data_IF_287659657334
#
_entry.id   IF_287659657334
#
_cell.length_a   1.000
_cell.length_b   1.000
_cell.length_c   1.000
_cell.angle_alpha   90.00
_cell.angle_beta   90.00
_cell.angle_gamma   90.00
#
_symmetry.space_group_name_H-M   'P 1'
#
loop_
_entity.id
_entity.type
_entity.pdbx_description
1 polymer ?
#
# COMPACT_ATOMS: atom_id res chain seq x y z
N UNK A 1 -9.38 15.14 23.04
CA UNK A 1 -8.07 14.73 21.82
C UNK A 1 -8.44 13.51 21.05
N UNK A 2 -9.41 12.35 20.95
CA UNK A 2 -9.34 11.65 20.32
C UNK A 2 -10.24 12.08 19.08
N UNK A 3 -11.40 12.81 19.00
CA UNK A 3 -11.86 12.89 17.76
C UNK A 3 -11.40 13.43 16.70
N UNK A 4 -10.84 14.53 16.91
CA UNK A 4 -9.71 14.85 15.72
C UNK A 4 -9.03 13.86 15.26
N UNK A 5 -8.18 13.17 16.18
CA UNK A 5 -7.11 12.05 15.31
C UNK A 5 -7.80 10.89 14.81
N UNK A 6 -9.19 10.39 15.13
CA UNK A 6 -10.10 9.83 13.78
C UNK A 6 -10.66 9.79 13.14
N UNK A 7 -10.49 11.54 12.73
CA UNK A 7 -10.83 12.28 11.20
C UNK A 7 -10.00 12.42 10.64
N UNK A 8 -8.68 12.27 11.38
CA UNK A 8 -7.59 12.47 10.23
C UNK A 8 -7.06 11.37 10.38
N UNK A 9 -7.20 10.12 10.69
CA UNK A 9 -6.79 8.80 10.22
C UNK A 9 -6.37 8.18 8.71
N UNK A 10 -7.47 8.46 8.00
CA UNK A 10 -7.45 8.30 6.59
C UNK A 10 -6.44 8.85 6.10
N UNK A 11 -5.79 10.13 6.34
CA UNK A 11 -4.97 11.06 5.92
C UNK A 11 -3.81 10.42 6.06
N UNK A 12 -3.50 10.14 7.93
CA UNK A 12 -2.43 9.66 8.09
C UNK A 12 -1.93 8.67 7.43
N UNK A 13 -2.47 7.86 6.85
CA UNK A 13 -2.39 6.05 6.72
C UNK A 13 -2.39 6.44 4.72
N UNK A 14 -2.59 7.91 3.98
CA UNK A 14 -2.42 7.94 2.96
C UNK A 14 -1.17 8.80 2.77
N UNK A 15 -0.37 9.31 3.84
CA UNK A 15 0.54 9.83 3.95
C UNK A 15 1.91 8.87 4.18
N UNK A 16 1.68 7.84 5.06
CA UNK A 16 2.35 6.94 6.00
C UNK A 16 2.69 5.71 4.39
N UNK A 17 1.38 5.47 3.52
CA UNK A 17 1.27 5.09 2.17
C UNK A 17 2.01 5.90 1.30
N UNK A 18 2.81 7.01 1.16
CA UNK A 18 3.20 7.25 0.06
C UNK A 18 4.64 7.50 0.38
N UNK A 19 5.06 7.80 1.72
CA UNK A 19 6.15 7.56 2.27
C UNK A 19 6.94 6.23 2.21
N UNK A 20 6.10 5.05 2.66
CA UNK A 20 6.83 4.05 2.75
C UNK A 20 6.74 3.44 1.85
N UNK A 21 5.71 3.69 0.45
CA UNK A 21 5.59 3.34 -0.82
C UNK A 21 7.07 3.69 -1.75
N UNK A 22 7.65 5.03 -1.46
CA UNK A 22 7.99 5.90 -2.32
C UNK A 22 9.54 5.39 -1.58
N UNK A 23 9.99 5.23 -0.20
CA UNK A 23 11.06 4.59 0.00
C UNK A 23 11.61 3.31 -0.52
N UNK A 24 10.33 2.07 -0.42
CA UNK A 24 10.80 1.11 -1.29
C UNK A 24 10.63 1.11 -2.81
N UNK A 25 10.01 2.16 -3.55
CA UNK A 25 11.11 2.50 -4.68
C UNK A 25 12.06 3.24 -5.12
N UNK A 26 12.40 3.82 -4.54
CA UNK A 26 13.92 3.96 -4.03
C UNK A 26 14.84 2.90 -4.03
N UNK A 27 15.01 1.97 -3.43
CA UNK A 27 15.22 0.96 -2.90
C UNK A 27 15.52 -0.30 -4.31
N UNK A 28 14.53 -0.01 -4.86
CA UNK A 28 14.40 -0.61 -6.58
C UNK A 28 15.18 0.10 -7.48
N UNK A 29 14.87 1.61 -7.58
CA UNK A 29 15.30 2.06 -8.46
C UNK A 29 17.13 2.29 -7.96
N UNK A 30 17.74 2.06 -6.79
CA UNK A 30 18.95 1.81 -6.30
C UNK A 30 19.71 0.78 -6.91
N UNK A 31 18.54 -0.58 -6.97
CA UNK A 31 19.34 -1.39 -7.07
C UNK A 31 19.16 -1.64 -8.75
N UNK A 32 18.32 -0.92 -9.54
CA UNK A 32 18.30 -1.19 -10.70
C UNK A 32 19.15 -0.26 -11.69
N UNK A 33 19.51 0.80 -11.20
CA UNK A 33 19.47 2.03 -11.82
C UNK A 33 21.01 2.21 -11.30
N UNK A 34 21.49 2.01 -10.22
CA UNK A 34 22.82 2.76 -9.91
C UNK A 34 22.12 3.94 -9.02
N UNK A 35 21.30 4.64 -9.19
CA UNK A 35 21.33 5.75 -8.57
C UNK A 35 20.79 5.68 -7.09
N UNK A 36 20.91 7.12 -6.51
CA UNK A 36 20.51 7.19 -4.98
C UNK A 36 21.56 6.59 -4.33
N UNK A 37 23.16 6.17 -4.38
CA UNK A 37 23.99 5.46 -3.95
C UNK A 37 24.21 4.02 -4.59
N UNK A 38 23.22 3.65 -5.55
CA UNK A 38 23.54 2.29 -5.49
C UNK A 38 23.14 1.01 -4.88
N UNK A 39 22.86 -0.17 -5.60
CA UNK A 39 22.79 -1.51 -4.66
C UNK A 39 23.83 -1.62 -4.16
N UNK A 40 23.57 -2.03 -2.88
CA UNK A 40 24.65 -2.33 -1.30
C UNK A 40 26.31 -1.22 -1.34
N UNK A 41 25.94 -0.05 -1.89
CA UNK A 41 26.91 1.06 -1.73
C UNK A 41 27.39 1.09 -2.83
N UNK A 42 27.14 0.38 -3.81
CA UNK A 42 27.50 1.19 -5.70
C UNK A 42 26.87 0.04 -6.56
N UNK A 43 26.47 0.66 -8.05
CA UNK A 43 26.51 0.13 -9.23
C UNK A 43 25.08 -0.52 -8.69
N UNK A 44 24.62 -1.64 -10.38
CA UNK A 44 23.53 -2.04 -10.37
C UNK A 44 23.86 -3.64 -9.92
N UNK A 45 22.20 -4.21 -9.77
CA UNK A 45 22.07 -5.86 -9.91
C UNK A 45 22.03 -6.27 -10.89
N UNK A 46 22.78 -7.41 -11.21
CA UNK A 46 22.69 -7.88 -13.00
C UNK A 46 21.05 -8.27 -13.30
N UNK A 47 20.92 -8.01 -14.02
CA UNK A 47 19.48 -8.35 -14.96
C UNK A 47 19.33 -9.60 -14.74
N UNK A 48 18.21 -10.73 -14.05
CA UNK A 48 17.81 -11.71 -14.15
C UNK A 48 18.20 -12.44 -12.54
N UNK A 49 19.21 -11.81 -12.17
CA UNK A 49 19.81 -12.59 -10.62
C UNK A 49 18.80 -12.40 -9.67
N UNK A 50 18.97 -14.01 -9.01
CA UNK A 50 17.82 -14.49 -8.41
C UNK A 50 18.80 -14.22 -6.66
N UNK A 51 17.84 -13.70 -5.66
CA UNK A 51 16.81 -12.95 -5.22
C UNK A 51 16.63 -11.66 -6.12
N UNK A 52 17.65 -11.13 -6.36
CA UNK A 52 18.08 -9.34 -6.19
C UNK A 52 16.75 -8.52 -7.09
N UNK A 53 17.64 -9.00 -7.88
CA UNK A 53 17.01 -8.33 -9.87
C UNK A 53 15.56 -7.91 -9.32
N UNK A 54 14.35 -9.55 -9.00
CA UNK A 54 13.44 -9.86 -9.17
C UNK A 54 12.69 -8.55 -7.70
N UNK A 55 13.39 -8.96 -6.46
CA UNK A 55 13.11 -8.47 -5.57
C UNK A 55 13.05 -6.35 -5.89
N UNK A 56 14.00 -6.18 -6.53
CA UNK A 56 14.97 -4.85 -7.23
C UNK A 56 13.25 -4.46 -7.96
N UNK A 57 12.83 -5.17 -8.75
CA UNK A 57 11.44 -4.82 -9.65
C UNK A 57 10.21 -4.68 -9.03
N UNK A 58 10.23 -5.70 -7.92
CA UNK A 58 8.88 -5.10 -7.03
C UNK A 58 8.60 -4.10 -5.96
N UNK A 59 9.95 -3.89 -5.82
CA UNK A 59 10.77 -2.57 -4.99
C UNK A 59 9.96 -1.13 -6.05
N UNK A 60 10.40 -1.27 -7.11
CA UNK A 60 10.31 -0.43 -8.08
C UNK A 60 8.90 -0.15 -8.08
N UNK A 61 8.59 -1.36 -8.87
CA UNK A 61 6.85 -1.10 -9.19
C UNK A 61 5.94 -0.98 -8.22
N UNK A 62 6.29 -2.32 -7.21
CA UNK A 62 5.03 -2.42 -5.85
C UNK A 62 5.12 -1.23 -5.22
N UNK A 63 6.40 -0.70 -4.96
CA UNK A 63 6.62 0.89 -3.89
C UNK A 63 5.90 1.74 -4.77
N UNK A 64 5.73 2.16 -6.12
CA UNK A 64 5.63 3.24 -7.17
C UNK A 64 3.78 2.68 -6.93
N UNK A 65 3.19 1.68 -7.25
CA UNK A 65 1.67 1.40 -7.01
C UNK A 65 1.49 1.56 -5.64
N UNK A 66 2.21 1.32 -4.44
CA UNK A 66 1.47 1.86 -3.17
C UNK A 66 1.61 2.62 -3.10
N UNK A 67 2.59 4.01 -3.48
CA UNK A 67 2.82 5.29 -3.49
C UNK A 67 1.64 6.17 -4.05
N UNK A 68 1.56 5.52 -5.10
CA UNK A 68 0.21 6.47 -6.16
C UNK A 68 -1.14 5.92 -5.48
N UNK A 69 -1.12 4.90 -4.98
CA UNK A 69 -2.78 4.10 -4.24
C UNK A 69 -3.26 3.45 -5.41
N UNK A 70 -2.72 2.95 -6.22
CA UNK A 70 -3.46 2.36 -7.60
C UNK A 70 -3.02 0.58 -7.12
N UNK A 71 -4.08 -0.01 -6.81
CA UNK A 71 -4.50 -1.32 -6.81
C UNK A 71 -3.41 -1.98 -5.50
N UNK A 72 -3.41 -0.33 -4.09
CA UNK A 72 -3.12 -0.54 -3.77
C UNK A 72 -2.92 -2.03 -2.18
N UNK A 73 -3.95 -2.25 -2.57
CA UNK A 73 -3.78 -4.01 -1.19
C UNK A 73 -3.47 -4.91 -2.03
N UNK A 74 -3.52 -5.17 -3.17
CA UNK A 74 -2.28 -6.43 -3.81
C UNK A 74 -1.38 -6.25 -4.27
N UNK A 75 -0.41 -4.50 -4.33
CA UNK A 75 0.49 -4.71 -4.60
C UNK A 75 1.27 -4.28 -3.33
N UNK A 76 0.42 -4.35 -2.16
CA UNK A 76 1.53 -4.26 -0.68
C UNK A 76 1.43 -5.55 -0.44
N UNK A 77 0.52 -6.54 -0.73
CA UNK A 77 0.51 -8.12 -0.40
C UNK A 77 1.54 -9.22 -1.32
N UNK A 78 2.03 -8.15 -2.26
CA UNK A 78 3.00 -8.88 -3.06
C UNK A 78 4.06 -8.45 -2.28
N UNK A 79 4.71 -6.60 -1.84
CA UNK A 79 5.39 -5.63 -1.69
C UNK A 79 5.78 -6.82 -0.37
N UNK A 80 4.71 -7.16 0.27
CA UNK A 80 4.78 -8.04 1.84
C UNK A 80 5.63 -9.24 1.89
N UNK A 81 4.83 -10.16 0.73
CA UNK A 81 5.29 -11.17 0.76
C UNK A 81 7.18 -11.22 0.33
N UNK A 82 7.02 -10.19 -0.92
CA UNK A 82 8.51 -10.20 -1.47
C UNK A 82 9.56 -9.46 0.21
N UNK A 83 9.43 -8.86 1.27
CA UNK A 83 10.05 -8.96 2.36
C UNK A 83 10.09 -9.88 3.10
N UNK A 84 9.00 -10.47 3.25
CA UNK A 84 8.90 -11.53 4.21
C UNK A 84 9.98 -13.07 3.63
N UNK A 85 9.96 -13.02 2.17
CA UNK A 85 10.73 -13.93 1.87
C UNK A 85 12.56 -13.39 2.11
N UNK A 86 13.16 -12.23 1.83
CA UNK A 86 14.23 -11.58 2.12
C UNK A 86 14.50 -11.72 3.42
N UNK A 87 13.77 -11.35 4.05
CA UNK A 87 13.56 -11.75 5.64
C UNK A 87 14.07 -13.50 6.26
N UNK A 88 12.91 -14.08 5.72
CA UNK A 88 13.35 -15.33 6.14
C UNK A 88 14.22 -16.54 5.32
N UNK A 89 14.50 -15.89 4.05
CA UNK A 89 15.41 -16.66 3.21
C UNK A 89 16.68 -16.16 3.19
N UNK A 90 17.21 -14.35 3.39
CA UNK A 90 18.34 -13.92 2.88
C UNK A 90 18.73 -13.84 4.41
N UNK A 91 18.31 -12.73 5.80
CA UNK A 91 18.96 -12.69 6.79
C UNK A 91 18.50 -13.27 7.71
N UNK A 92 17.82 -14.46 7.93
CA UNK A 92 17.11 -14.87 9.50
C UNK A 92 18.58 -16.16 9.15
N UNK A 93 19.17 -16.84 8.57
CA UNK A 93 20.12 -17.53 8.38
C UNK A 93 21.65 -16.78 9.02
N UNK A 94 21.72 -15.47 8.98
CA UNK A 94 22.80 -14.99 9.77
C UNK A 94 22.40 -15.18 10.96
N UNK A 95 21.34 -14.36 11.38
CA UNK A 95 21.10 -14.75 12.96
C UNK A 95 19.64 -14.64 12.90
N UNK A 96 19.15 -14.68 14.68
CA UNK A 96 17.38 -14.72 14.45
C UNK A 96 17.45 -13.40 14.66
N UNK A 97 17.79 -12.48 15.46
CA UNK A 97 17.57 -11.75 15.83
C UNK A 97 17.53 -10.28 14.44
N UNK A 98 16.52 -9.39 13.81
CA UNK A 98 17.04 -8.85 13.17
C UNK A 98 17.98 -7.22 13.32
N UNK A 99 18.42 -6.75 14.22
CA UNK A 99 19.31 -6.78 14.59
C UNK A 99 20.79 -6.49 14.74
N UNK A 100 20.89 -8.30 14.15
CA UNK A 100 22.12 -9.37 14.79
C UNK A 100 22.07 -9.68 13.01
N UNK A 101 21.37 -9.54 12.31
CA UNK A 101 21.38 -9.95 10.71
C UNK A 101 21.19 -8.74 9.42
N UNK A 102 21.06 -7.82 9.81
CA UNK A 102 20.47 -6.29 9.20
C UNK A 102 19.57 -6.58 8.27
N UNK A 103 18.66 -7.24 8.36
CA UNK A 103 16.63 -7.91 8.47
C UNK A 103 15.66 -6.36 8.91
N UNK A 104 16.68 -5.90 9.71
CA UNK A 104 15.59 -5.14 10.36
C UNK A 104 14.64 -4.79 9.08
N UNK A 105 14.59 -3.54 8.23
CA UNK A 105 14.15 -2.92 7.17
C UNK A 105 13.31 -4.45 6.36
N UNK A 106 14.15 -5.46 6.08
CA UNK A 106 12.95 -6.22 5.68
C UNK A 106 11.70 -6.88 6.67
N UNK A 107 11.92 -6.84 7.41
CA UNK A 107 10.59 -7.07 8.83
C UNK A 107 10.22 -6.05 8.53
N UNK A 108 10.29 -4.61 8.85
CA UNK A 108 9.59 -3.72 8.91
C UNK A 108 8.99 -3.44 7.47
N UNK A 109 9.66 -3.14 6.27
CA UNK A 109 8.60 -2.97 5.10
C UNK A 109 7.80 -4.23 5.13
N UNK A 110 8.06 -5.29 5.08
CA UNK A 110 6.49 -6.78 5.70
C UNK A 110 5.27 -6.20 5.69
N UNK A 111 5.87 -6.07 7.38
CA UNK A 111 4.48 -5.30 8.21
C UNK A 111 4.11 -4.44 7.66
N UNK A 112 4.71 -3.11 7.59
CA UNK A 112 4.03 -1.84 6.68
C UNK A 112 2.89 -1.84 5.66
N UNK A 113 4.08 -2.77 5.07
CA UNK A 113 3.03 -3.30 3.65
C UNK A 113 1.62 -4.36 4.07
N UNK A 114 2.08 -5.15 4.68
CA UNK A 114 0.86 -5.99 5.68
C UNK A 114 -0.23 -5.16 5.98
N UNK A 115 0.62 -4.27 6.47
CA UNK A 115 -0.87 -3.33 7.18
C UNK A 115 -1.81 -2.57 6.07
N UNK A 116 -0.87 -2.01 4.95
CA UNK A 116 -1.51 -1.36 4.05
C UNK A 116 -2.36 -2.31 2.64
N UNK A 117 -2.48 -3.59 3.28
CA UNK A 117 -2.87 -4.19 2.50
C UNK A 117 -4.36 -4.60 3.17
N UNK A 118 -4.90 -4.51 4.33
CA UNK A 118 -5.68 -4.40 5.21
C UNK A 118 -6.55 -2.94 5.19
N UNK A 119 -5.66 -1.98 5.53
CA UNK A 119 -5.82 -0.56 5.10
C UNK A 119 -6.36 0.22 4.22
N UNK A 120 -5.56 -0.26 3.15
CA UNK A 120 -5.88 0.34 1.32
C UNK A 120 -5.73 1.28 1.73
N UNK A 121 -6.43 2.53 0.32
CA UNK A 121 -5.06 3.38 -0.10
C UNK A 121 -5.78 5.00 0.60
N UNK A 122 -5.96 4.57 1.95
CA UNK A 122 -6.37 5.81 2.60
C UNK A 122 -6.70 7.44 1.73
N UNK A 123 -7.12 7.89 2.46
CA UNK A 123 -7.35 9.84 2.02
C UNK A 123 -6.95 10.11 0.78
N UNK A 124 -6.00 9.61 0.46
CA UNK A 124 -5.39 10.46 -0.73
C UNK A 124 -4.33 9.27 -1.83
N UNK A 125 -5.65 8.16 -1.52
CA UNK A 125 -5.70 7.22 -3.23
C UNK A 125 -6.13 7.50 -4.67
N UNK A 126 -5.51 7.61 -5.49
CA UNK A 126 -5.51 8.13 -6.56
C UNK A 126 -6.46 7.11 -7.34
N UNK A 127 -6.85 5.78 -7.10
CA UNK A 127 -8.27 4.51 -7.05
C UNK A 127 -9.61 5.58 -6.53
N UNK A 128 -9.47 6.36 -5.61
CA UNK A 128 -10.93 6.81 -5.29
C UNK A 128 -11.21 7.82 -6.60
N UNK A 129 -10.34 8.55 -7.37
CA UNK A 129 -11.05 8.91 -8.63
C UNK A 129 -11.67 8.64 -9.37
N UNK A 130 -11.32 6.94 -9.91
CA UNK A 130 -12.32 6.47 -10.73
C UNK A 130 -13.49 5.34 -9.80
N UNK A 131 -13.87 5.50 -8.22
CA UNK A 131 -14.70 4.96 -7.55
C UNK A 131 -16.24 5.83 -7.52
N UNK A 132 -15.74 7.23 -7.57
CA UNK A 132 -16.85 8.32 -7.32
C UNK A 132 -18.01 8.66 -8.53
N UNK A 133 -17.79 7.71 -9.48
CA UNK A 133 -18.88 7.99 -10.68
C UNK A 133 -20.08 6.59 -10.43
N UNK A 134 -19.74 5.87 -9.32
CA UNK A 134 -21.24 4.90 -9.59
C UNK A 134 -22.08 4.81 -8.51
N UNK A 135 -22.04 6.46 -7.69
CA UNK A 135 -22.89 6.32 -6.64
C UNK A 135 -24.10 7.68 -6.96
N UNK A 136 -23.60 8.41 -8.54
CA UNK A 136 -25.03 8.99 -8.79
C UNK A 136 -26.27 8.79 -9.23
N UNK A 137 -27.19 7.50 -8.66
CA UNK A 137 -27.98 7.07 -8.73
C UNK A 137 -29.10 7.65 -8.55
N UNK A 138 -29.70 7.87 -9.34
CA UNK A 138 -30.79 9.35 -9.69
C UNK A 138 -31.84 8.78 -8.11
N UNK A 139 -31.95 10.03 -7.22
CA UNK A 139 -32.79 9.55 -6.66
C UNK A 139 -33.95 8.57 -6.68
N UNK A 140 -34.86 7.46 -6.29
CA UNK A 140 -35.82 7.40 -7.12
C UNK A 140 -37.40 7.93 -6.58
N UNK A 141 -37.83 9.00 -7.31
CA UNK A 141 -38.97 9.92 -6.89
C UNK A 141 -39.73 9.11 -5.72
N UNK A 142 -39.78 9.44 -4.38
CA UNK A 142 -40.73 9.00 -3.25
C UNK A 142 -42.39 9.19 -4.01
N UNK A 143 -42.98 7.99 -4.72
CA UNK A 143 -44.09 7.92 -4.88
C UNK A 143 -45.07 8.74 -3.58
N UNK A 144 -45.41 9.58 -3.72
CA UNK A 144 -46.32 10.42 -3.09
C UNK A 144 -48.03 9.95 -2.81
N UNK A 145 -48.02 9.51 -1.46
CA UNK A 145 -49.00 8.42 -0.99
C UNK A 145 -50.16 9.67 -0.93
N UNK A 146 -51.12 9.81 -1.93
CA UNK A 146 -52.33 10.31 -2.33
C UNK A 146 -52.92 10.20 -0.60
N UNK A 147 -53.45 10.88 0.06
CA UNK A 147 -54.22 11.15 1.46
C UNK A 147 -56.00 10.67 0.37
N UNK A 148 -56.44 9.80 0.61
CA UNK A 148 -57.91 9.36 0.03
C UNK A 148 -58.50 7.80 0.74
N UNK A 149 -57.46 7.60 1.15
CA UNK A 149 -57.90 5.94 1.78
C UNK A 149 -58.35 5.80 3.14
N UNK A 150 -58.30 7.19 4.18
CA UNK A 150 -58.65 7.28 5.68
C UNK A 150 -60.61 7.40 5.50
N UNK A 151 -61.24 7.88 4.59
CA UNK A 151 -62.50 8.23 5.06
C UNK A 151 -63.59 6.62 4.77
N UNK A 152 -62.86 5.96 4.83
CA UNK A 152 -64.26 4.55 4.70
C UNK A 152 -64.72 3.45 5.89
N UNK A 153 -63.99 4.06 7.08
CA UNK A 153 -64.12 2.92 8.30
C UNK A 153 -64.68 3.84 9.35
N UNK A 154 -66.03 4.45 9.06
CA UNK A 154 -67.13 4.53 10.47
C UNK A 154 -67.95 4.04 10.71
#
# INVERSE_FOLDING_TARGET
MTGRLNNAQPYAIGLFRIVVGLLFACHGAASLFGVLGGAMGGGTVDTGTWPGWYAAVIQLVGGGLVALGLGTRVAALVASGSMAYAYFKVHQPEALWPMENGGEASAMFCWAFLLLAFTGSGALGVDRLFSSRSDEQPARPTAAVTPDEVRTAR
#
